data_IF_812810957039
#
_entry.id   IF_812810957039
#
_cell.length_a   1.000
_cell.length_b   1.000
_cell.length_c   1.000
_cell.angle_alpha   90.00
_cell.angle_beta   90.00
_cell.angle_gamma   90.00
#
_symmetry.space_group_name_H-M   'P 1'
#
loop_
_entity.id
_entity.type
_entity.pdbx_description
1 polymer ?
#
# COMPACT_ATOMS: atom_id res chain seq x y z
N UNK A 1 7.55 -29.21 -7.74
CA UNK A 1 6.36 -28.86 -7.09
C UNK A 1 6.22 -31.10 -6.39
N UNK A 2 6.28 -31.51 -5.04
CA UNK A 2 6.04 -32.22 -4.63
C UNK A 2 4.54 -32.36 -4.48
N UNK A 3 4.24 -33.66 -5.13
CA UNK A 3 2.61 -33.99 -5.36
C UNK A 3 1.92 -33.89 -3.84
N UNK A 4 2.27 -33.78 -2.87
CA UNK A 4 2.01 -33.58 -1.46
C UNK A 4 2.05 -32.17 -1.22
N UNK A 5 2.08 -31.19 -1.57
CA UNK A 5 2.05 -29.72 -1.92
C UNK A 5 0.79 -29.32 -2.73
N UNK A 6 0.60 -30.43 -3.73
CA UNK A 6 -0.59 -30.08 -4.68
C UNK A 6 -1.93 -30.97 -4.14
N UNK A 7 -2.07 -31.90 -3.13
CA UNK A 7 -2.86 -32.75 -2.76
C UNK A 7 -3.73 -31.74 -1.57
N UNK A 8 -2.82 -31.02 -0.40
CA UNK A 8 -3.40 -30.17 0.42
C UNK A 8 -3.63 -28.71 -0.03
N UNK A 9 -2.89 -28.10 -1.34
CA UNK A 9 -3.26 -27.07 -1.94
C UNK A 9 -5.12 -27.29 -2.32
N UNK A 10 -5.18 -28.70 -3.24
CA UNK A 10 -6.73 -28.99 -3.59
C UNK A 10 -7.49 -29.02 -2.00
N UNK A 11 -7.42 -29.53 -1.69
CA UNK A 11 -8.33 -30.05 -0.02
C UNK A 11 -8.33 -28.89 0.41
N UNK A 12 -7.56 -27.58 0.60
CA UNK A 12 -7.28 -26.22 0.97
C UNK A 12 -8.62 -25.68 0.31
N UNK A 13 -8.39 -25.52 -0.89
CA UNK A 13 -9.31 -24.84 -1.72
C UNK A 13 -10.92 -25.58 -1.67
N UNK A 14 -11.51 -26.62 -1.46
CA UNK A 14 -12.43 -27.22 -1.77
C UNK A 14 -12.87 -27.07 0.19
N UNK A 15 -12.42 -27.29 1.31
CA UNK A 15 -12.36 -26.37 2.62
C UNK A 15 -13.01 -25.30 2.90
N UNK A 16 -12.23 -24.34 2.35
CA UNK A 16 -12.44 -22.83 2.49
C UNK A 16 -11.43 -21.73 2.28
N UNK A 17 -9.98 -22.20 1.41
CA UNK A 17 -9.25 -21.25 0.89
C UNK A 17 -9.83 -20.40 0.15
N UNK A 18 -10.88 -20.49 -0.85
CA UNK A 18 -11.73 -19.65 -2.04
C UNK A 18 -12.04 -18.70 -0.94
N UNK A 19 -13.13 -19.32 -0.12
CA UNK A 19 -13.84 -18.22 0.56
C UNK A 19 -12.65 -16.93 1.23
N UNK A 20 -11.64 -17.63 1.70
CA UNK A 20 -10.80 -16.66 2.38
C UNK A 20 -10.24 -15.73 1.38
N UNK A 21 -10.04 -16.32 0.36
CA UNK A 21 -9.18 -15.16 -0.62
C UNK A 21 -10.40 -14.09 -1.23
N UNK A 22 -11.80 -15.12 -1.69
CA UNK A 22 -12.78 -13.75 -1.72
C UNK A 22 -12.79 -13.11 -0.77
N UNK A 23 -12.81 -12.71 0.50
CA UNK A 23 -12.51 -12.06 1.37
C UNK A 23 -11.65 -11.21 1.61
N UNK A 24 -10.42 -11.25 1.32
CA UNK A 24 -9.37 -10.70 0.94
C UNK A 24 -9.64 -9.78 -0.25
N UNK A 25 -9.98 -10.15 -1.62
CA UNK A 25 -10.24 -9.64 -2.52
C UNK A 25 -11.52 -8.02 -2.11
N UNK A 26 -12.54 -8.53 -1.81
CA UNK A 26 -13.20 -7.82 -1.20
C UNK A 26 -12.92 -6.91 -0.07
N UNK A 27 -12.19 -7.06 0.54
CA UNK A 27 -11.15 -6.06 1.64
C UNK A 27 -10.75 -5.18 0.83
N UNK A 28 -9.60 -5.92 -0.25
CA UNK A 28 -8.34 -4.79 -1.15
C UNK A 28 -9.68 -3.75 -2.13
N UNK A 29 -10.72 -4.37 -2.67
CA UNK A 29 -11.82 -3.57 -3.50
C UNK A 29 -12.26 -2.33 -2.34
N UNK A 30 -12.61 -3.04 -1.04
CA UNK A 30 -12.80 -1.52 -0.26
C UNK A 30 -12.24 -0.36 0.19
N UNK A 31 -10.52 -1.13 0.31
CA UNK A 31 -9.55 -0.37 0.48
C UNK A 31 -8.93 0.58 -0.97
N UNK A 32 -9.22 -0.13 -2.13
CA UNK A 32 -9.21 0.69 -3.40
C UNK A 32 -10.10 1.75 -3.48
N UNK A 33 -11.38 1.69 -2.83
CA UNK A 33 -12.87 2.81 -2.73
C UNK A 33 -12.34 3.93 -2.25
N UNK A 34 -11.91 3.34 -0.85
CA UNK A 34 -11.85 4.36 -0.26
C UNK A 34 -10.27 5.56 -0.30
N UNK A 35 -9.82 5.64 -1.64
CA UNK A 35 -9.17 6.29 -1.73
C UNK A 35 -7.50 6.17 -0.36
N UNK A 36 -7.74 6.38 0.77
CA UNK A 36 -7.06 5.97 1.46
C UNK A 36 -6.58 4.64 1.68
N UNK A 37 -7.00 3.82 1.08
CA UNK A 37 -6.25 2.48 0.95
C UNK A 37 -5.41 2.11 -0.08
N UNK A 38 -5.72 2.96 -1.11
CA UNK A 38 -4.63 2.64 -2.19
C UNK A 38 -3.48 2.01 -1.87
N UNK A 39 -2.47 2.61 -0.69
CA UNK A 39 -1.13 2.33 -0.65
C UNK A 39 -1.36 0.93 -0.21
N UNK A 40 -2.27 0.51 0.63
CA UNK A 40 -2.58 -1.02 1.29
C UNK A 40 -3.35 -1.81 0.44
N UNK A 41 -3.85 -1.64 -0.44
CA UNK A 41 -4.55 -2.32 -1.96
C UNK A 41 -4.04 -3.44 -2.55
N UNK A 42 -2.44 -3.03 -2.62
CA UNK A 42 -1.52 -4.07 -3.16
C UNK A 42 -1.45 -5.06 -2.12
N UNK A 43 -0.97 -4.78 -0.99
CA UNK A 43 -0.48 -5.68 -0.43
C UNK A 43 -1.78 -7.28 0.39
N UNK A 44 -2.51 -6.28 -0.19
CA UNK A 44 -4.42 -6.85 0.90
C UNK A 44 -4.50 -8.11 -0.86
N UNK A 45 -3.91 -7.38 -2.03
CA UNK A 45 -4.51 -8.43 -3.10
C UNK A 45 -3.31 -9.65 -3.24
N UNK A 46 -1.86 -9.43 -2.65
CA UNK A 46 -0.96 -10.19 -2.40
C UNK A 46 -1.38 -11.30 -1.74
N UNK A 47 -1.79 -10.99 -0.43
CA UNK A 47 -2.18 -11.71 0.43
C UNK A 47 -3.18 -12.53 0.47
N UNK A 48 -4.65 -11.94 -0.78
CA UNK A 48 -5.29 -12.96 -1.35
C UNK A 48 -4.87 -14.18 -2.42
N UNK A 49 -3.97 -13.77 -2.59
CA UNK A 49 -3.01 -14.84 -3.53
C UNK A 49 -2.44 -15.73 -2.82
N UNK A 50 -1.52 -14.84 -1.90
CA UNK A 50 -0.83 -16.13 -1.11
C UNK A 50 -2.12 -17.28 -0.32
N UNK A 51 -3.19 -16.78 0.19
CA UNK A 51 -4.01 -17.81 0.73
C UNK A 51 -4.57 -18.77 -0.28
N UNK A 52 -4.93 -18.45 -1.80
CA UNK A 52 -4.97 -19.48 -2.12
C UNK A 52 -4.30 -20.42 -2.52
N UNK A 53 -2.95 -20.21 -2.52
CA UNK A 53 -1.92 -21.16 -3.01
C UNK A 53 -0.93 -21.14 -1.68
N UNK A 54 -1.13 -21.34 -0.31
CA UNK A 54 -0.37 -21.94 0.56
C UNK A 54 0.87 -22.75 0.34
N UNK A 55 0.47 -23.72 -0.33
CA UNK A 55 1.72 -25.05 -0.27
C UNK A 55 2.56 -24.67 -1.24
N UNK A 56 3.93 -24.60 -1.04
CA UNK A 56 4.77 -24.54 -2.21
C UNK A 56 5.56 -23.61 -2.56
N UNK A 57 4.65 -22.38 -1.52
CA UNK A 57 5.48 -21.10 -1.99
C UNK A 57 6.90 -20.88 -1.10
N UNK A 58 7.86 -19.97 -1.32
CA UNK A 58 9.20 -20.06 -0.54
C UNK A 58 9.16 -18.34 -0.58
N UNK A 59 9.45 -18.24 0.60
CA UNK A 59 9.60 -16.19 0.93
C UNK A 59 11.17 -16.49 0.67
N UNK A 60 11.43 -15.66 -0.30
CA UNK A 60 12.64 -15.55 -0.40
C UNK A 60 12.89 -13.71 -0.53
N UNK A 61 13.92 -12.86 0.09
CA UNK A 61 14.09 -11.82 0.55
C UNK A 61 14.74 -11.25 -1.40
N UNK A 62 13.80 -10.08 -1.69
CA UNK A 62 13.98 -9.28 -2.55
C UNK A 62 15.85 -9.06 -3.10
N UNK A 63 16.38 -8.20 -2.04
CA UNK A 63 17.93 -7.96 -1.90
C UNK A 63 18.57 -9.08 -2.70
N UNK A 64 18.16 -10.30 -2.16
CA UNK A 64 19.27 -11.61 -2.21
C UNK A 64 18.60 -12.05 -3.75
N UNK A 65 17.36 -11.55 -4.30
CA UNK A 65 16.83 -12.53 -5.22
C UNK A 65 17.30 -11.43 -7.02
N UNK A 66 17.42 -9.92 -6.63
CA UNK A 66 17.61 -8.99 -7.52
C UNK A 66 18.99 -8.50 -7.29
N UNK A 67 19.62 -8.56 -6.55
CA UNK A 67 21.36 -8.22 -5.98
C UNK A 67 20.63 -6.51 -6.20
N UNK A 68 20.31 -5.35 -5.84
CA UNK A 68 19.86 -4.18 -5.95
C UNK A 68 18.99 -3.80 -4.76
N UNK A 69 19.12 -2.69 -3.97
CA UNK A 69 17.94 -2.13 -3.11
C UNK A 69 16.96 -2.04 -3.67
N UNK A 70 15.59 -2.67 -3.18
CA UNK A 70 14.11 -2.47 -3.19
C UNK A 70 14.02 -0.61 -3.47
N UNK A 71 13.71 0.43 -4.06
CA UNK A 71 13.05 1.27 -3.55
C UNK A 71 11.71 1.41 -2.76
N UNK A 72 10.96 0.54 -3.35
CA UNK A 72 9.61 -0.04 -2.62
C UNK A 72 9.54 -0.42 -1.00
N UNK A 73 10.64 -0.75 -0.94
CA UNK A 73 10.78 -1.64 1.00
C UNK A 73 11.69 -1.12 1.59
N UNK A 74 12.61 -0.01 1.09
CA UNK A 74 13.23 0.27 1.84
C UNK A 74 12.92 1.45 2.74
N UNK A 75 14.00 2.63 3.40
CA UNK A 75 13.10 3.43 4.18
C UNK A 75 13.26 4.30 3.13
N UNK A 76 13.00 5.05 1.81
CA UNK A 76 12.38 5.91 0.95
C UNK A 76 11.00 5.00 0.90
N UNK A 77 10.43 4.04 0.69
CA UNK A 77 9.70 3.04 1.07
C UNK A 77 8.61 3.97 1.85
N UNK A 78 9.16 3.53 3.41
CA UNK A 78 8.24 4.21 4.18
C UNK A 78 7.88 5.63 3.90
N UNK A 79 9.28 6.50 3.49
CA UNK A 79 9.00 8.01 3.33
C UNK A 79 7.90 8.60 2.75
N UNK A 80 7.52 7.45 1.74
CA UNK A 80 6.65 7.63 0.57
C UNK A 80 5.18 7.14 1.20
N UNK A 81 5.11 6.63 2.12
CA UNK A 81 4.11 5.99 2.69
C UNK A 81 3.50 7.33 3.58
N UNK A 82 4.58 7.91 4.47
CA UNK A 82 4.49 8.66 5.36
C UNK A 82 4.18 10.23 4.62
N UNK A 83 4.91 10.58 3.25
CA UNK A 83 4.23 11.88 2.86
C UNK A 83 2.95 11.21 2.40
N UNK A 84 2.22 10.25 1.83
CA UNK A 84 1.08 10.07 1.18
C UNK A 84 0.35 10.09 2.45
N UNK A 85 0.91 9.72 4.25
CA UNK A 85 -0.29 9.45 4.80
C UNK A 85 -0.86 11.16 5.34
N UNK A 86 0.87 12.08 5.37
CA UNK A 86 0.40 12.92 5.89
C UNK A 86 -0.57 13.97 4.78
N UNK A 87 -0.08 14.20 3.46
CA UNK A 87 -0.56 14.70 2.68
C UNK A 87 -2.30 14.49 2.14
N UNK A 88 -3.11 12.99 2.76
CA UNK A 88 -3.97 12.33 2.93
C UNK A 88 -4.27 13.23 4.13
N UNK A 89 -4.01 13.07 5.29
CA UNK A 89 -4.52 13.16 6.71
C UNK A 89 -3.99 15.20 7.05
N UNK A 90 -3.13 15.52 6.40
CA UNK A 90 -3.29 17.28 6.48
C UNK A 90 -3.66 17.74 5.40
N UNK A 91 -5.22 18.29 5.45
CA UNK A 91 -5.63 18.90 4.50
C UNK A 91 -5.63 20.45 5.18
N UNK A 92 -5.44 20.37 6.14
CA UNK A 92 -5.55 22.02 6.53
C UNK A 92 -4.06 22.65 7.50
N UNK A 93 -2.63 21.95 6.66
CA UNK A 93 -1.18 22.46 7.50
C UNK A 93 -0.85 23.25 6.83
N UNK A 94 -1.06 23.08 5.90
CA UNK A 94 -0.27 23.71 4.37
C UNK A 94 -1.84 25.10 3.67
N UNK A 95 -2.99 24.55 4.38
CA UNK A 95 -3.47 25.83 3.61
C UNK A 95 -3.88 26.84 5.01
N UNK A 96 -3.18 26.46 6.49
CA UNK A 96 -3.24 27.39 7.35
C UNK A 96 -1.73 28.18 7.53
N UNK A 97 -0.52 27.38 7.01
CA UNK A 97 0.75 28.10 6.70
C UNK A 97 0.32 29.32 5.66
N UNK A 98 -0.09 29.51 5.09
CA UNK A 98 -0.55 29.97 3.68
C UNK A 98 -1.39 31.56 4.50
N UNK A 99 -2.43 31.04 5.66
CA UNK A 99 -3.43 31.70 5.82
C UNK A 99 -3.08 32.43 7.19
N UNK A 100 -1.84 31.73 7.77
CA UNK A 100 -0.93 32.54 9.03
C UNK A 100 0.14 33.63 8.24
N UNK A 101 -0.02 33.64 7.09
CA UNK A 101 1.10 34.55 7.18
C UNK A 101 0.11 36.35 6.59
N UNK A 102 0.42 37.34 7.72
CA UNK A 102 -0.12 38.42 7.27
C UNK A 102 0.48 39.11 6.31
N UNK A 103 1.88 38.94 5.87
CA UNK A 103 2.29 39.81 5.13
C UNK A 103 2.04 39.87 3.56
N UNK A 104 1.00 38.53 2.95
CA UNK A 104 0.21 38.33 1.60
C UNK A 104 -1.06 39.14 1.26
N UNK A 105 -1.08 39.49 2.17
CA UNK A 105 -2.44 40.56 2.58
C UNK A 105 -2.44 42.10 2.18
N UNK A 106 -0.95 42.06 2.60
CA UNK A 106 -0.19 43.55 2.27
C UNK A 106 -0.46 44.02 0.50
N UNK A 107 -1.06 45.23 -0.04
CA UNK A 107 -1.20 45.43 -1.46
C UNK A 107 0.09 46.25 -1.67
N UNK A 108 1.04 46.49 -0.85
CA UNK A 108 2.49 46.82 -0.68
C UNK A 108 3.19 46.26 -1.67
N UNK A 109 3.02 44.89 -1.41
CA UNK A 109 4.30 43.97 -2.01
C UNK A 109 3.71 43.89 -4.04
N UNK A 110 3.20 44.61 -4.28
CA UNK A 110 2.53 44.54 -6.15
C UNK A 110 3.54 46.04 -6.46
N UNK A 111 4.30 47.04 -5.66
CA UNK A 111 4.74 48.16 -6.12
C UNK A 111 6.19 48.39 -5.80
N UNK A 112 7.08 47.25 -6.40
CA UNK A 112 8.65 47.77 -6.67
C UNK A 112 8.91 47.51 -8.16
N UNK A 113 8.89 48.49 -8.81
CA UNK A 113 9.70 48.95 -9.71
C UNK A 113 10.87 49.66 -8.91
#
# INVERSE_FOLDING_TARGET
MSAFSFLLNLLWILFGGLWMAAGWVIAAIFMAITIIGLPWTRAAFNIAAYTLLPFGQKVVSRALYFGREDIGTGPLGVVGNLVWLVGKVAPGRLARAVSLDPSLHDPRFFTKT
#
